data_IF_894449562031
#
_entry.id   IF_894449562031
#
_cell.length_a   1.000
_cell.length_b   1.000
_cell.length_c   1.000
_cell.angle_alpha   90.00
_cell.angle_beta   90.00
_cell.angle_gamma   90.00
#
_symmetry.space_group_name_H-M   'P 1'
#
loop_
_entity.id
_entity.type
_entity.pdbx_description
1 polymer ?
#
# COMPACT_ATOMS: atom_id res chain seq x y z
N UNK A 1 -7.23 8.42 -4.30
CA UNK A 1 -8.35 7.45 -3.50
C UNK A 1 -8.60 7.72 -1.59
N UNK A 2 -9.77 7.67 -1.16
CA UNK A 2 -10.29 8.33 -0.03
C UNK A 2 -10.52 7.08 1.08
N UNK A 3 -9.72 7.38 2.30
CA UNK A 3 -9.26 6.61 3.13
C UNK A 3 -9.67 4.91 3.13
N UNK A 4 -11.19 4.81 3.39
CA UNK A 4 -11.88 3.40 3.26
C UNK A 4 -11.93 3.02 2.14
N UNK A 5 -11.85 3.36 1.06
CA UNK A 5 -11.73 2.94 -0.49
C UNK A 5 -10.65 2.14 -0.04
N UNK A 6 -9.67 2.25 0.29
CA UNK A 6 -7.98 1.86 0.28
C UNK A 6 -8.59 0.50 1.33
N UNK A 7 -9.12 0.53 2.50
CA UNK A 7 -9.13 -0.45 3.32
C UNK A 7 -9.79 -1.67 1.98
N UNK A 8 -11.02 -0.83 1.59
CA UNK A 8 -11.84 -1.95 0.72
C UNK A 8 -10.72 -2.60 -0.44
N UNK A 9 -10.00 -1.69 -0.91
CA UNK A 9 -8.87 -2.43 -1.89
C UNK A 9 -8.30 -3.54 -1.26
N UNK A 10 -7.55 -3.16 0.13
CA UNK A 10 -6.78 -4.01 0.93
C UNK A 10 -7.53 -5.78 1.11
N UNK A 11 -8.89 -5.53 1.42
CA UNK A 11 -9.85 -6.92 1.19
C UNK A 11 -9.80 -7.86 -0.19
N UNK A 12 -9.43 -6.85 -1.53
CA UNK A 12 -8.94 -7.78 -2.91
C UNK A 12 -7.61 -8.50 -3.36
N UNK A 13 -6.72 -7.89 -2.17
CA UNK A 13 -5.41 -8.30 -2.34
C UNK A 13 -5.45 -10.16 -2.14
N UNK A 14 -6.14 -10.49 -1.97
CA UNK A 14 -5.76 -11.85 -1.46
C UNK A 14 -4.74 -12.31 -0.23
N UNK A 15 -5.15 -11.15 0.87
CA UNK A 15 -4.20 -11.50 1.81
C UNK A 15 -5.07 -12.26 3.07
N UNK A 16 -4.81 -12.97 3.74
CA UNK A 16 -5.53 -14.00 4.74
C UNK A 16 -6.26 -13.16 6.18
N UNK A 17 -6.17 -11.92 6.17
CA UNK A 17 -7.07 -10.69 6.77
C UNK A 17 -6.53 -9.19 6.43
N UNK A 18 -7.67 -8.92 5.74
CA UNK A 18 -7.69 -7.06 5.73
C UNK A 18 -6.89 -6.24 7.14
N UNK A 19 -6.44 -5.44 7.00
CA UNK A 19 -5.64 -4.76 7.72
C UNK A 19 -6.42 -4.11 8.78
N UNK A 20 -6.33 -3.88 9.89
CA UNK A 20 -7.26 -3.21 10.65
C UNK A 20 -7.47 -1.25 10.28
N UNK A 21 -8.15 -1.26 10.09
CA UNK A 21 -8.56 0.67 9.43
C UNK A 21 -7.44 1.05 10.03
N UNK A 22 -7.50 1.01 11.32
CA UNK A 22 -6.60 2.08 12.20
C UNK A 22 -4.91 1.76 11.54
N UNK A 23 -4.48 0.76 11.66
CA UNK A 23 -3.07 0.51 10.84
C UNK A 23 -3.53 1.24 9.34
N UNK A 24 -4.15 0.99 8.58
CA UNK A 24 -4.25 1.63 7.35
C UNK A 24 -3.82 3.49 7.68
N UNK A 25 -4.76 3.68 8.14
CA UNK A 25 -4.55 5.19 8.96
C UNK A 25 -3.59 5.96 9.49
N UNK A 26 -2.94 5.16 10.18
CA UNK A 26 -1.56 5.38 10.62
C UNK A 26 -0.48 5.06 10.00
N UNK A 27 -0.70 4.49 9.11
CA UNK A 27 0.54 4.33 7.80
C UNK A 27 0.21 5.51 7.01
N UNK A 28 -0.76 5.59 6.83
CA UNK A 28 -1.36 6.79 5.33
C UNK A 28 -0.71 8.59 6.15
N UNK A 29 -0.76 8.57 7.49
CA UNK A 29 -0.36 9.23 8.13
C UNK A 29 1.19 9.87 8.48
N UNK A 30 1.97 8.21 8.41
CA UNK A 30 3.54 8.65 8.59
C UNK A 30 3.64 8.65 6.76
N UNK A 31 3.36 8.04 5.99
CA UNK A 31 3.67 8.51 4.95
C UNK A 31 3.34 9.96 4.20
N UNK A 32 2.10 10.88 4.79
CA UNK A 32 2.09 12.14 4.45
C UNK A 32 3.53 13.02 5.41
N UNK A 33 3.72 12.54 6.53
CA UNK A 33 4.67 12.70 6.92
C UNK A 33 6.00 12.87 6.77
N UNK A 34 6.30 11.61 5.86
CA UNK A 34 7.52 11.14 5.21
C UNK A 34 7.79 11.53 3.64
N UNK A 35 6.46 12.34 3.59
CA UNK A 35 6.40 13.13 1.73
C UNK A 35 5.65 12.67 1.15
N UNK A 36 5.65 10.97 1.28
CA UNK A 36 5.18 10.18 -0.29
C UNK A 36 3.67 10.19 -0.65
N UNK A 37 2.50 10.60 0.38
CA UNK A 37 1.34 11.37 0.29
C UNK A 37 1.46 12.66 0.64
N UNK A 38 0.28 13.40 -0.29
CA UNK A 38 -0.20 14.93 0.62
C UNK A 38 -1.60 14.35 0.69
N UNK A 39 -2.49 14.78 1.26
CA UNK A 39 -4.47 14.48 1.52
C UNK A 39 -5.16 15.91 1.44
N UNK A 40 -6.12 15.88 1.36
CA UNK A 40 -7.07 16.86 1.10
C UNK A 40 -8.44 16.36 1.73
N UNK A 41 -9.21 17.58 1.83
CA UNK A 41 -10.58 17.35 2.74
C UNK A 41 -11.01 17.42 2.35
N UNK A 42 -12.32 16.90 1.38
CA UNK A 42 -13.62 17.48 0.45
C UNK A 42 -14.72 17.13 0.87
N UNK A 43 -15.31 17.84 1.14
CA UNK A 43 -17.22 17.78 1.18
C UNK A 43 -17.66 16.82 0.04
N UNK A 44 -17.92 15.48 0.73
CA UNK A 44 -18.95 15.13 0.48
C UNK A 44 -20.05 15.28 0.09
N UNK A 45 -21.32 14.93 -1.44
CA UNK A 45 -22.57 15.59 -1.66
C UNK A 45 -23.27 15.15 -0.13
N UNK A 46 -22.75 14.20 0.41
CA UNK A 46 -23.32 13.45 1.51
C UNK A 46 -23.27 14.43 2.70
N UNK A 47 -22.65 15.70 2.47
CA UNK A 47 -22.06 16.60 4.14
C UNK A 47 -21.26 16.24 4.57
N UNK A 48 -20.39 15.13 5.16
CA UNK A 48 -19.62 14.28 5.59
C UNK A 48 -17.89 14.70 5.03
N UNK A 49 -17.26 15.25 5.64
CA UNK A 49 -15.93 15.76 5.32
C UNK A 49 -15.00 14.39 4.87
N UNK A 50 -14.46 14.47 3.93
CA UNK A 50 -13.40 13.11 4.01
C UNK A 50 -12.19 13.39 3.53
N UNK A 51 -11.01 12.40 3.69
CA UNK A 51 -10.02 12.66 3.47
C UNK A 51 -9.41 12.00 2.03
N UNK A 52 -8.87 12.60 1.67
CA UNK A 52 -8.38 11.59 0.19
C UNK A 52 -7.03 12.00 0.08
N UNK A 53 -6.17 10.92 -0.46
CA UNK A 53 -4.95 10.70 -0.15
C UNK A 53 -4.70 10.84 -1.54
N UNK A 54 -3.28 10.99 -2.29
CA UNK A 54 -3.07 11.42 -3.18
C UNK A 54 -1.15 11.21 -3.40
N UNK A 55 -0.38 10.22 -4.18
CA UNK A 55 0.66 9.99 -3.80
C UNK A 55 1.57 11.10 -4.34
N UNK A 56 2.65 11.39 -3.81
CA UNK A 56 3.78 12.60 -4.85
C UNK A 56 4.37 11.74 -5.42
N UNK A 57 5.30 12.96 -6.32
CA UNK A 57 6.67 12.51 -6.94
C UNK A 57 7.73 11.58 -6.23
N UNK A 58 7.96 12.12 -4.85
CA UNK A 58 8.78 11.36 -3.75
C UNK A 58 7.93 9.94 -3.23
N UNK A 59 6.63 10.04 -3.44
CA UNK A 59 6.28 8.55 -2.92
C UNK A 59 6.63 7.87 -4.64
N UNK A 60 6.22 7.88 -5.90
CA UNK A 60 6.40 7.36 -6.54
C UNK A 60 7.72 6.85 -7.22
N UNK A 61 8.63 7.79 -6.63
CA UNK A 61 9.81 6.98 -6.55
C UNK A 61 10.63 5.88 -6.12
N UNK A 62 9.82 6.18 -4.20
CA UNK A 62 10.13 5.16 -3.33
C UNK A 62 9.32 4.10 -3.55
N UNK A 63 8.19 3.87 -4.74
CA UNK A 63 7.56 3.16 -4.77
C UNK A 63 8.31 2.12 -5.73
N UNK A 64 8.80 2.73 -6.82
CA UNK A 64 9.69 2.44 -7.94
C UNK A 64 10.95 1.76 -7.50
N UNK A 65 11.35 1.81 -6.38
CA UNK A 65 12.26 1.11 -5.65
C UNK A 65 11.90 -0.36 -4.57
N UNK A 66 11.01 -0.12 -4.16
CA UNK A 66 9.75 -1.10 -3.62
C UNK A 66 10.03 -2.02 -4.43
N UNK A 67 9.25 -1.98 -5.68
CA UNK A 67 9.14 -2.16 -6.50
C UNK A 67 10.30 -3.63 -6.80
N UNK A 68 11.48 -2.66 -7.27
CA UNK A 68 12.57 -3.77 -7.68
C UNK A 68 13.55 -4.47 -5.91
N UNK A 69 12.98 -3.69 -5.08
CA UNK A 69 13.24 -5.05 -4.10
C UNK A 69 12.42 -6.08 -3.97
N UNK A 70 10.86 -6.24 -4.10
CA UNK A 70 10.16 -7.30 -4.02
C UNK A 70 10.22 -8.22 -5.60
N UNK A 71 10.71 -7.89 -6.63
CA UNK A 71 10.95 -8.47 -7.63
C UNK A 71 12.21 -9.28 -7.44
N UNK A 72 13.29 -9.07 -6.80
CA UNK A 72 14.25 -9.46 -6.41
C UNK A 72 13.99 -10.54 -5.20
N UNK A 73 13.21 -10.28 -4.44
CA UNK A 73 12.92 -10.83 -3.48
C UNK A 73 12.02 -12.29 -3.64
N UNK A 74 11.14 -11.93 -4.97
CA UNK A 74 10.14 -12.74 -5.25
C UNK A 74 11.38 -14.19 -5.84
N UNK A 75 12.51 -13.54 -6.56
CA UNK A 75 13.34 -14.58 -7.36
C UNK A 75 13.83 -15.69 -6.19
N UNK A 76 14.09 -14.77 -5.01
CA UNK A 76 15.05 -15.48 -4.20
C UNK A 76 14.18 -16.78 -3.60
N UNK A 77 12.86 -15.97 -3.48
CA UNK A 77 11.93 -16.78 -2.82
C UNK A 77 11.26 -18.44 -3.68
N UNK A 78 11.44 -17.80 -4.94
CA UNK A 78 10.96 -18.78 -6.19
C UNK A 78 12.55 -19.85 -6.36
N UNK A 79 13.78 -19.36 -5.93
CA UNK A 79 14.93 -20.21 -5.89
C UNK A 79 14.68 -21.12 -5.16
N UNK A 80 14.86 -20.58 -3.73
CA UNK A 80 14.50 -21.23 -2.49
C UNK A 80 13.43 -22.66 -2.35
N UNK A 81 12.22 -21.97 -2.98
CA UNK A 81 11.75 -23.25 -3.46
C UNK A 81 11.89 -24.47 -4.42
N UNK A 82 12.07 -23.73 -5.29
CA UNK A 82 12.89 -25.31 -6.21
C UNK A 82 13.66 -25.93 -5.52
N UNK A 83 14.88 -25.53 -4.85
CA UNK A 83 15.56 -26.22 -4.16
C UNK A 83 15.07 -26.89 -3.16
N UNK A 84 14.20 -26.72 -2.56
CA UNK A 84 13.58 -27.66 -1.67
C UNK A 84 12.55 -28.35 -2.14
N UNK A 85 11.76 -28.39 -3.09
CA UNK A 85 10.93 -28.90 -3.76
C UNK A 85 11.69 -30.39 -5.07
N UNK A 86 13.34 -30.05 -5.05
CA UNK A 86 14.03 -30.80 -6.15
C UNK A 86 14.00 -30.77 -7.10
N UNK A 87 13.00 -29.30 -7.77
CA UNK A 87 12.99 -29.12 -9.16
C UNK A 87 14.27 -28.53 -9.94
N UNK A 88 15.48 -28.05 -9.15
CA UNK A 88 16.32 -27.21 -9.33
C UNK A 88 17.56 -28.27 -9.07
#
# INVERSE_FOLDING_TARGET
AYGYELIEMFSTLGFESVPDPGAVYRNLRRMEHEGFVRSRWELADSGMPRRFYEITEEGEYALNAWVKIIEKNKELLEDFLARYYGTK
#
